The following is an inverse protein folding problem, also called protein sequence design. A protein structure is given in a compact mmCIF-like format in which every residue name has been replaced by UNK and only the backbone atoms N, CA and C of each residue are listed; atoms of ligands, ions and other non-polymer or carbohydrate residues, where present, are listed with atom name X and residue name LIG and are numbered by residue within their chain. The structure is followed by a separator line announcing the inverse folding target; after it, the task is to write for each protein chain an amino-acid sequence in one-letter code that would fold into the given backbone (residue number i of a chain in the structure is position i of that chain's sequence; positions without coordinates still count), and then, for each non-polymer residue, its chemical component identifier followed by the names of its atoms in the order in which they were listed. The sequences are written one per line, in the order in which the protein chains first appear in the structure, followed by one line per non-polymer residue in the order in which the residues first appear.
data_IF_475862704939
#
_entry.id   IF_475862704939
#
_cell.length_a   1.000
_cell.length_b   1.000
_cell.length_c   1.000
_cell.angle_alpha   90.00
_cell.angle_beta   90.00
_cell.angle_gamma   90.00
#
_symmetry.space_group_name_H-M   'P 1'
#
loop_
_entity.id
_entity.type
_entity.pdbx_description
1 polymer ?
#
# COMPACT_ATOMS: atom_id res chain seq x y z
N UNK A 1 12.36 -9.50 -16.44
CA UNK A 1 12.02 -10.72 -16.24
C UNK A 1 10.90 -11.03 -16.96
N UNK A 2 10.68 -12.26 -17.04
CA UNK A 2 8.91 -12.77 -17.86
C UNK A 2 8.03 -13.05 -16.74
N UNK A 3 7.13 -12.15 -16.53
CA UNK A 3 5.98 -12.02 -15.75
C UNK A 3 5.70 -13.63 -15.52
N UNK A 4 5.98 -14.96 -16.77
CA UNK A 4 5.73 -16.23 -15.62
C UNK A 4 6.66 -16.83 -14.82
N UNK A 5 7.63 -16.42 -14.85
CA UNK A 5 8.91 -16.71 -14.05
C UNK A 5 8.81 -16.37 -12.52
N UNK A 6 8.43 -14.69 -12.65
CA UNK A 6 7.68 -13.95 -11.79
C UNK A 6 6.54 -14.93 -10.79
N UNK A 7 5.32 -15.47 -11.38
CA UNK A 7 4.37 -15.78 -11.11
C UNK A 7 4.74 -17.25 -10.45
N UNK A 8 6.00 -17.87 -10.88
CA UNK A 8 6.04 -19.86 -10.19
C UNK A 8 6.81 -19.22 -9.41
N UNK A 9 8.25 -17.92 -9.24
CA UNK A 9 8.71 -17.72 -7.70
C UNK A 9 7.48 -17.75 -6.51
N UNK A 10 6.59 -16.92 -7.03
CA UNK A 10 5.71 -16.63 -6.11
C UNK A 10 5.52 -17.79 -5.47
N UNK A 11 4.88 -18.42 -6.80
CA UNK A 11 3.79 -19.32 -6.37
C UNK A 11 4.84 -20.56 -5.11
N UNK A 12 5.85 -20.63 -5.62
CA UNK A 12 7.34 -21.47 -5.01
C UNK A 12 7.34 -21.02 -3.70
N UNK A 13 7.61 -19.49 -3.59
CA UNK A 13 7.85 -18.89 -1.99
C UNK A 13 6.87 -18.85 -0.95
N UNK A 14 5.42 -18.58 -1.55
CA UNK A 14 3.98 -19.38 -1.27
C UNK A 14 3.92 -20.51 -0.34
N UNK A 15 4.41 -21.49 -1.42
CA UNK A 15 4.14 -22.53 -0.67
C UNK A 15 5.21 -23.02 0.30
N UNK A 16 6.58 -22.63 -0.15
CA UNK A 16 7.65 -22.80 1.10
C UNK A 16 7.38 -22.16 2.50
N UNK A 17 6.45 -21.18 2.83
CA UNK A 17 6.03 -20.21 4.04
C UNK A 17 4.68 -20.57 4.39
N UNK A 18 4.22 -21.50 3.77
CA UNK A 18 2.36 -21.98 3.95
C UNK A 18 1.58 -20.99 4.16
N UNK A 19 2.33 -20.13 2.86
CA UNK A 19 0.72 -19.16 2.89
C UNK A 19 0.14 -19.42 1.80
N UNK A 20 -1.15 -19.57 1.87
CA UNK A 20 -1.58 -19.60 0.87
C UNK A 20 -2.25 -18.97 -0.39
N UNK A 21 -0.93 -18.68 -1.11
CA UNK A 21 -1.10 -17.89 -2.56
C UNK A 21 -2.02 -17.66 -3.14
N UNK A 22 -3.40 -17.56 -3.02
CA UNK A 22 -4.41 -17.73 -3.52
C UNK A 22 -4.15 -16.48 -4.69
N UNK A 23 -3.49 -16.67 -5.93
CA UNK A 23 -3.67 -15.48 -6.37
C UNK A 23 -5.21 -14.91 -7.08
N UNK A 24 -6.02 -15.84 -7.16
CA UNK A 24 -7.53 -15.43 -6.96
C UNK A 24 -8.06 -14.66 -6.27
N UNK A 25 -7.84 -14.50 -4.92
CA UNK A 25 -8.11 -13.77 -3.88
C UNK A 25 -7.60 -12.14 -4.41
N UNK A 26 -6.49 -12.36 -4.70
CA UNK A 26 -6.03 -11.12 -4.97
C UNK A 26 -5.95 -10.28 -6.57
N UNK A 27 -5.41 -11.25 -7.52
CA UNK A 27 -5.98 -10.86 -8.88
C UNK A 27 -6.91 -9.72 -9.26
N UNK A 28 -8.16 -10.81 -8.78
CA UNK A 28 -9.60 -9.83 -9.46
C UNK A 28 -9.45 -8.09 -8.95
N UNK A 29 -9.10 -8.14 -7.48
CA UNK A 29 -8.43 -6.84 -6.89
C UNK A 29 -7.94 -5.98 -7.65
N UNK A 30 -6.73 -6.20 -8.22
CA UNK A 30 -5.62 -5.80 -8.76
C UNK A 30 -5.84 -5.22 -10.16
N UNK A 31 -6.87 -6.10 -10.64
CA UNK A 31 -7.69 -6.39 -12.31
C UNK A 31 -8.57 -4.73 -12.07
N UNK A 32 -9.31 -4.69 -10.80
CA UNK A 32 -10.35 -3.73 -10.84
C UNK A 32 -9.23 -2.08 -11.26
N UNK A 33 -8.35 -2.14 -10.14
CA UNK A 33 -7.44 -1.20 -9.77
C UNK A 33 -6.66 -0.83 -10.78
N UNK A 34 -6.33 -1.70 -11.32
CA UNK A 34 -5.91 -1.41 -13.31
C UNK A 34 -7.16 -0.35 -13.84
N UNK A 35 -8.17 -0.79 -13.63
CA UNK A 35 -8.81 -0.50 -14.24
C UNK A 35 -9.62 1.13 -14.05
N UNK A 36 -9.54 1.14 -12.79
CA UNK A 36 -10.38 2.75 -11.87
C UNK A 36 -9.35 3.36 -10.85
N UNK A 37 -8.28 2.34 -10.82
CA UNK A 37 -7.50 3.41 -10.46
C UNK A 37 -7.40 3.79 -9.09
N UNK A 38 -8.32 2.91 -8.26
CA UNK A 38 -9.26 3.19 -6.76
C UNK A 38 -8.23 2.41 -5.85
N UNK A 39 -7.41 3.34 -4.46
CA UNK A 39 -6.39 2.45 -4.17
C UNK A 39 -7.49 1.40 -2.48
N UNK A 40 -9.05 2.38 -2.58
CA UNK A 40 -9.83 1.61 -1.17
C UNK A 40 -9.58 -0.04 -1.16
N UNK A 41 -10.09 -0.29 -2.69
CA UNK A 41 -10.38 -1.61 -2.57
C UNK A 41 -8.94 -2.37 -2.28
N UNK A 42 -7.85 -2.01 -2.80
CA UNK A 42 -6.46 -3.15 -2.44
C UNK A 42 -5.94 -2.85 -1.04
N UNK A 43 -6.85 -1.56 0.02
CA UNK A 43 -6.53 -1.70 1.22
C UNK A 43 -7.26 -2.60 1.97
N UNK A 44 -8.70 -2.24 1.24
CA UNK A 44 -9.76 -3.40 2.00
C UNK A 44 -9.41 -5.00 1.64
N UNK A 45 -8.55 -5.26 0.79
CA UNK A 45 -8.15 -6.61 0.31
C UNK A 45 -7.25 -7.03 0.91
N UNK A 46 -6.02 -5.83 1.18
CA UNK A 46 -5.20 -5.96 2.41
C UNK A 46 -5.63 -6.84 3.46
N UNK A 47 -5.96 -5.59 4.51
CA UNK A 47 -6.87 -6.33 5.84
C UNK A 47 -7.66 -6.92 5.56
N UNK A 48 -8.33 -7.49 5.48
CA UNK A 48 -9.66 -8.57 4.63
C UNK A 48 -8.81 -9.82 4.22
N UNK A 49 -8.71 -9.89 3.29
CA UNK A 49 -7.46 -11.62 2.62
C UNK A 49 -5.55 -11.53 3.60
N UNK A 50 -5.11 -10.71 3.32
CA UNK A 50 -3.84 -10.75 3.61
C UNK A 50 -3.75 -10.90 5.25
N UNK A 51 -3.62 -9.77 6.32
CA UNK A 51 -3.74 -9.63 7.22
C UNK A 51 -4.80 -10.74 7.85
N UNK A 52 -6.13 -11.46 7.26
CA UNK A 52 -6.80 -12.32 7.79
C UNK A 52 -6.70 -13.64 7.71
N UNK A 53 -5.64 -13.84 7.16
CA UNK A 53 -4.74 -15.10 6.82
C UNK A 53 -3.87 -15.51 8.52
N UNK A 54 -3.37 -14.41 9.04
CA UNK A 54 -2.63 -14.85 10.08
C UNK A 54 -3.43 -15.06 11.67
N UNK A 55 -3.05 -15.62 12.29
CA UNK A 55 -3.08 -16.28 13.76
C UNK A 55 -3.13 -14.73 14.59
N UNK A 56 -4.56 -14.67 15.41
CA UNK A 56 -4.31 -14.13 16.87
C UNK A 56 -3.07 -13.32 17.19
N UNK A 57 -2.43 -14.54 17.70
CA UNK A 57 -1.37 -14.51 18.37
C UNK A 57 -0.21 -13.08 17.50
N UNK A 58 -0.63 -13.29 16.08
CA UNK A 58 0.54 -12.52 14.96
C UNK A 58 0.34 -11.07 15.37
N UNK A 59 -0.94 -11.03 15.57
CA UNK A 59 -1.87 -9.23 15.80
C UNK A 59 -1.16 -8.91 17.57
N UNK A 60 -0.51 -9.25 18.22
CA UNK A 60 -0.18 -8.75 19.26
C UNK A 60 1.37 -7.95 18.98
N UNK A 61 2.36 -8.87 17.61
CA UNK A 61 3.12 -8.22 17.78
C UNK A 61 3.57 -7.29 16.43
N UNK A 62 2.21 -6.79 15.52
CA UNK A 62 1.81 -6.35 14.89
C UNK A 62 2.46 -4.89 15.00
N UNK A 63 3.21 -3.88 14.57
CA UNK A 63 3.36 -2.56 14.10
C UNK A 63 2.67 -1.70 13.15
N UNK A 64 3.01 -0.82 12.86
CA UNK A 64 2.98 -0.08 11.99
C UNK A 64 3.97 -0.33 10.93
N UNK A 65 5.07 -0.14 11.26
CA UNK A 65 6.18 -1.00 10.13
C UNK A 65 6.14 -2.55 9.91
N UNK A 66 5.34 -3.42 10.13
CA UNK A 66 5.02 -4.73 10.00
C UNK A 66 3.63 -4.52 8.56
N UNK A 67 2.56 -3.34 9.18
CA UNK A 67 1.83 -3.25 8.05
C UNK A 67 2.43 -2.42 7.03
N UNK A 68 3.12 -1.38 7.05
CA UNK A 68 3.66 -0.78 5.95
C UNK A 68 4.77 -1.71 5.03
N UNK A 69 5.61 -2.32 5.54
CA UNK A 69 6.57 -3.90 4.83
C UNK A 69 5.48 -4.53 4.33
N UNK A 70 4.23 -5.19 4.73
CA UNK A 70 3.85 -6.49 4.00
C UNK A 70 2.87 -5.61 3.18
N UNK A 71 2.04 -4.35 3.41
CA UNK A 71 1.57 -3.84 2.35
C UNK A 71 2.32 -3.45 0.90
N UNK A 72 3.55 -3.05 1.50
CA UNK A 72 4.48 -2.66 0.20
C UNK A 72 4.78 -4.25 -0.40
N UNK A 73 4.86 -5.44 -0.26
CA UNK A 73 5.31 -6.71 -0.22
C UNK A 73 4.66 -7.09 -1.02
N UNK A 74 3.18 -7.15 -0.71
CA UNK A 74 1.92 -7.71 -1.03
C UNK A 74 1.50 -6.94 -2.85
N UNK A 75 1.24 -5.30 -2.60
CA UNK A 75 1.55 -4.39 -3.60
C UNK A 75 2.48 -4.63 -4.88
N UNK A 76 3.43 -4.74 -4.52
CA UNK A 76 4.62 -5.32 -5.11
C UNK A 76 4.55 -5.96 -6.15
N UNK A 77 4.25 -7.21 -5.75
CA UNK A 77 3.74 -7.99 -6.45
C UNK A 77 2.89 -8.45 -7.44
N UNK A 78 2.10 -7.35 -7.62
CA UNK A 78 0.62 -7.50 -8.54
C UNK A 78 1.21 -5.83 -9.55
N UNK A 79 2.06 -4.82 -9.32
CA UNK A 79 1.36 -3.41 -9.83
C UNK A 79 2.83 -3.66 -10.08
N UNK A 80 3.84 -4.18 -10.21
CA UNK A 80 5.37 -3.54 -10.03
C UNK A 80 5.91 -3.19 -11.75
N UNK A 81 5.06 -3.99 -12.22
CA UNK A 81 5.04 -3.50 -13.70
C UNK A 81 4.47 -2.12 -14.26
N UNK A 82 3.76 -1.70 -13.52
CA UNK A 82 3.24 -0.40 -13.12
C UNK A 82 3.67 0.69 -12.77
N UNK A 83 4.09 0.67 -11.75
CA UNK A 83 4.92 1.37 -10.22
C UNK A 83 5.81 0.95 -9.94
N UNK A 84 6.81 1.93 -9.44
CA UNK A 84 8.06 1.98 -8.74
C UNK A 84 7.31 2.33 -7.38
N UNK A 85 8.29 1.73 -6.68
CA UNK A 85 8.14 2.08 -5.10
C UNK A 85 8.84 2.52 -4.54
N UNK A 86 8.75 3.30 -3.36
CA UNK A 86 9.55 3.73 -1.92
C UNK A 86 8.69 3.24 -0.87
N UNK A 87 9.71 2.89 0.52
CA UNK A 87 9.44 3.34 1.42
C UNK A 87 10.55 3.98 2.72
N UNK A 88 9.96 4.94 3.25
CA UNK A 88 10.27 5.52 4.01
C UNK A 88 11.16 6.69 3.36
N UNK A 89 10.19 7.38 2.00
CA UNK A 89 10.57 8.72 1.61
C UNK A 89 11.25 9.81 1.87
N UNK A 90 12.28 10.16 1.96
CA UNK A 90 12.65 11.64 2.84
C UNK A 90 12.13 12.82 2.30
N UNK A 91 10.90 13.30 2.74
CA UNK A 91 10.36 15.01 1.68
C UNK A 91 10.65 16.17 2.77
N UNK A 92 10.18 17.32 2.14
CA UNK A 92 10.71 18.43 2.90
C UNK A 92 9.81 18.67 4.18
N UNK A 93 8.65 17.74 4.01
CA UNK A 93 7.98 18.10 4.80
C UNK A 93 7.53 16.82 6.39
N UNK A 94 8.80 15.91 6.10
CA UNK A 94 9.38 14.82 6.67
C UNK A 94 9.34 13.76 5.85
N UNK A 95 8.97 12.93 6.29
CA UNK A 95 9.27 11.20 5.96
C UNK A 95 8.15 10.40 5.52
N UNK A 96 7.11 10.11 4.16
CA UNK A 96 6.26 9.60 3.64
C UNK A 96 6.39 8.34 4.11
N UNK A 97 5.59 7.25 4.31
CA UNK A 97 5.72 5.69 4.52
C UNK A 97 5.61 5.11 3.53
N UNK A 98 4.74 5.32 2.54
CA UNK A 98 4.80 4.27 1.29
C UNK A 98 4.45 5.00 0.26
N UNK A 99 5.07 5.52 -0.58
CA UNK A 99 5.11 6.00 -2.58
C UNK A 99 4.89 4.95 -3.47
N UNK A 100 3.77 5.13 -4.24
CA UNK A 100 4.40 4.58 -5.83
C UNK A 100 3.91 5.54 -6.43
N UNK A 101 5.08 5.49 -7.53
CA UNK A 101 4.96 6.54 -8.55
C UNK A 101 5.57 5.65 -9.90
N UNK A 102 4.20 6.37 -10.65
CA UNK A 102 3.68 5.76 -11.59
C UNK A 102 5.53 5.55 -13.37
N UNK A 103 5.31 4.19 -13.76
CA UNK A 103 6.63 3.69 -14.48
C UNK A 103 6.61 4.86 -16.22
N UNK A 104 7.94 5.03 -16.63
CA UNK A 104 7.32 6.12 -17.45
C UNK A 104 7.07 5.13 -18.58
N UNK A 105 6.40 5.15 -19.55
CA UNK A 105 5.76 4.93 -20.40
C UNK A 105 4.54 3.71 -21.11
N UNK A 106 4.41 4.37 -19.00
CA UNK A 106 3.10 3.53 -19.20
C UNK A 106 2.15 4.45 -18.77
N UNK A 107 0.67 3.52 -18.66
CA UNK A 107 -0.47 4.64 -18.93
C UNK A 107 -0.74 5.59 -17.23
N UNK A 108 -0.03 4.46 -16.43
CA UNK A 108 0.27 5.26 -14.98
C UNK A 108 1.44 6.45 -14.55
N UNK A 109 2.02 6.85 -15.73
CA UNK A 109 3.16 7.68 -15.67
C UNK A 109 2.74 8.58 -14.97
N UNK A 110 1.76 9.11 -15.16
CA UNK A 110 1.29 10.73 -14.01
C UNK A 110 0.27 10.48 -12.94
N UNK A 111 0.45 8.88 -12.53
CA UNK A 111 -0.55 8.76 -11.42
C UNK A 111 1.06 8.28 -10.16
N UNK A 112 0.62 8.95 -9.61
CA UNK A 112 1.68 9.36 -7.61
C UNK A 112 0.59 8.87 -6.82
N UNK A 113 0.81 7.90 -6.11
CA UNK A 113 0.21 7.48 -4.58
C UNK A 113 1.38 7.60 -3.63
N UNK A 114 0.91 8.81 -2.39
CA UNK A 114 1.72 8.70 -1.09
C UNK A 114 0.66 8.56 -0.03
N UNK A 115 1.04 7.16 0.49
CA UNK A 115 0.23 6.50 1.84
C UNK A 115 0.79 6.77 3.36
N UNK A 116 0.03 7.34 4.31
CA UNK A 116 0.99 7.05 5.28
C UNK A 116 -0.10 6.12 6.40
N UNK A 117 0.43 5.45 7.46
CA UNK A 117 -0.40 4.60 7.93
C UNK A 117 -0.66 4.75 9.17
N UNK A 118 -1.42 4.57 10.13
CA UNK A 118 -1.24 4.94 11.61
C UNK A 118 -1.89 3.55 12.44
N UNK A 119 -1.05 3.46 13.01
CA UNK A 119 -1.21 1.85 14.15
C UNK A 119 -1.45 2.64 15.69
N UNK A 120 -2.75 1.93 15.79
CA UNK A 120 -3.03 2.79 17.23
C UNK A 120 -3.67 0.95 18.14
N UNK A 121 -2.95 1.24 19.20
CA UNK A 121 -3.81 -0.03 20.08
C UNK A 121 -4.79 0.36 21.19
N UNK A 122 -5.45 -0.70 21.64
CA UNK A 122 -6.25 -0.43 23.06
C UNK A 122 -7.12 0.84 23.22
N UNK A 123 -6.93 1.73 24.22
CA UNK A 123 -8.10 2.97 24.03
C UNK A 123 -7.72 3.85 23.09
N UNK A 124 -6.63 4.07 22.40
CA UNK A 124 -6.31 4.95 21.24
C UNK A 124 -7.17 3.97 20.24
N UNK A 125 -6.91 2.47 19.92
CA UNK A 125 -7.76 2.50 19.00
C UNK A 125 -9.53 2.24 18.49
N UNK A 126 -9.87 2.28 19.75
CA UNK A 126 -11.29 2.76 20.32
C UNK A 126 -11.68 4.06 20.01
N UNK A 127 -11.00 4.85 20.56
CA UNK A 127 -11.12 6.67 20.48
C UNK A 127 -10.67 6.88 19.02
N UNK A 128 -10.08 6.11 17.73
CA UNK A 128 -9.82 6.51 16.74
C UNK A 128 -10.97 6.02 16.07
N UNK A 129 -11.35 4.55 16.60
CA UNK A 129 -12.56 3.74 15.36
C UNK A 129 -13.79 4.50 15.57
N UNK A 130 -13.99 5.42 16.72
CA UNK A 130 -15.28 6.36 17.34
C UNK A 130 -15.60 7.74 16.29
N UNK A 131 -14.19 8.11 15.90
CA UNK A 131 -14.07 9.58 14.65
C UNK A 131 -14.96 9.01 13.61
N UNK A 132 -15.58 9.80 13.18
CA UNK A 132 -16.07 9.71 11.59
C UNK A 132 -15.40 10.60 10.62
N UNK A 133 -14.13 10.61 10.86
CA UNK A 133 -12.91 11.75 9.88
C UNK A 133 -11.62 10.97 10.80
N UNK A 134 -10.55 11.06 9.86
CA UNK A 134 -9.59 11.28 10.02
C UNK A 134 -9.19 12.25 11.26
N UNK A 135 -8.32 12.33 12.09
CA UNK A 135 -7.40 13.75 12.71
C UNK A 135 -6.55 14.80 11.75
N UNK A 136 -7.27 15.46 12.31
CA UNK A 136 -6.53 16.88 11.15
C UNK A 136 -5.10 16.64 10.96
N UNK A 137 -3.89 16.77 12.20
CA UNK A 137 -2.68 16.91 12.16
C UNK A 137 -2.46 15.49 11.11
N UNK A 138 -2.99 13.99 10.88
CA UNK A 138 -2.88 13.03 9.85
C UNK A 138 -3.20 13.93 8.36
N UNK A 139 -3.94 14.41 8.15
CA UNK A 139 -4.87 15.02 7.14
C UNK A 139 -3.61 15.83 6.49
N UNK A 140 -3.15 16.82 7.18
CA UNK A 140 -2.02 17.73 7.40
C UNK A 140 -0.81 17.52 6.74
N UNK A 141 -0.22 16.07 7.32
CA UNK A 141 0.77 15.39 7.49
C UNK A 141 0.75 14.64 6.06
N UNK A 142 -0.45 14.12 5.29
CA UNK A 142 0.16 13.83 4.22
C UNK A 142 -0.07 14.66 3.22
N UNK A 143 -1.21 15.52 3.19
CA UNK A 143 -1.17 16.78 2.88
C UNK A 143 0.51 17.23 2.19
N UNK A 144 1.46 17.33 3.00
CA UNK A 144 2.38 18.18 2.97
C UNK A 144 3.25 17.20 2.06
N UNK A 145 3.39 15.98 2.31
CA UNK A 145 3.98 15.11 1.55
C UNK A 145 3.72 15.16 -0.14
N UNK A 146 2.13 15.42 -0.24
CA UNK A 146 1.86 15.35 -1.72
C UNK A 146 2.27 16.23 -2.71
N UNK A 147 2.05 17.75 -1.69
CA UNK A 147 2.93 19.21 -2.05
C UNK A 147 4.17 19.18 -2.40
N UNK A 148 4.84 18.69 -1.45
CA UNK A 148 6.30 18.05 -1.90
C UNK A 148 6.56 17.33 -3.39
N UNK A 149 5.73 16.04 -3.43
CA UNK A 149 5.70 15.85 -4.56
C UNK A 149 5.31 16.22 -5.78
N UNK A 150 4.52 17.21 -5.77
CA UNK A 150 3.75 17.54 -6.47
C UNK A 150 5.14 18.92 -7.19
N UNK A 151 5.55 19.46 -6.54
CA UNK A 151 6.11 20.39 -6.40
C UNK A 151 7.22 20.16 -7.03
N UNK A 152 8.22 19.02 -6.88
CA UNK A 152 8.95 18.08 -7.95
C UNK A 152 8.68 17.35 -8.87
N UNK A 153 7.27 17.02 -8.96
CA UNK A 153 6.62 16.70 -10.21
C UNK A 153 5.21 17.36 -10.56
N UNK A 154 5.38 19.08 -11.33
CA UNK A 154 4.17 19.29 -11.66
C UNK A 154 2.81 18.46 -12.31
N UNK A 155 3.41 17.65 -13.39
CA UNK A 155 2.67 16.88 -14.15
C UNK A 155 1.79 15.73 -13.14
N UNK A 156 2.20 15.24 -12.46
CA UNK A 156 1.31 14.09 -11.27
C UNK A 156 0.12 14.34 -10.72
N UNK A 157 -0.40 13.22 -11.02
CA UNK A 157 -1.77 13.46 -10.05
C UNK A 157 -1.02 12.91 -9.09
N UNK A 158 -1.06 13.19 -7.73
CA UNK A 158 -0.96 12.81 -6.85
C UNK A 158 -2.07 12.74 -6.35
N UNK A 159 -2.64 11.50 -5.65
CA UNK A 159 -3.73 11.07 -4.67
C UNK A 159 -3.29 10.62 -3.46
N UNK A 160 -3.93 10.92 -2.02
CA UNK A 160 -3.69 11.06 -0.65
C UNK A 160 -4.42 9.84 -0.11
N UNK A 161 -3.63 8.62 0.32
CA UNK A 161 -4.80 7.53 1.49
C UNK A 161 -4.10 7.79 2.75
#
# INVERSE_FOLDING_TARGET
PNMTMRSVYMDYYNQLNQIEGNAQRYVPVYRKYDADRRLEPLVQNYFEQYLGQFLAQVFDKINENFIRCSFYELVSRYLSSCYTFAIEQNNSAGRSDFEMAGIPGTDYYTDDRVVEFKYYRGKDAERMLSLSEPLPEHVEQVKGYAEDTKRKFPNYNVLLL
#
